data_IF_383255758955
#
_entry.id   IF_383255758955
#
_cell.length_a   1.000
_cell.length_b   1.000
_cell.length_c   1.000
_cell.angle_alpha   90.00
_cell.angle_beta   90.00
_cell.angle_gamma   90.00
#
_symmetry.space_group_name_H-M   'P 1'
#
loop_
_entity.id
_entity.type
_entity.pdbx_description
1 polymer ?
#
# COMPACT_ATOMS: atom_id res chain seq x y z
N UNK A 1 -13.12 -2.69 3.80
CA UNK A 1 -13.71 -1.49 3.50
C UNK A 1 -12.29 -0.38 3.01
N UNK A 2 -11.84 -0.58 1.94
CA UNK A 2 -10.54 -0.34 1.38
C UNK A 2 -10.23 1.18 1.50
N UNK A 3 -11.70 2.01 0.90
CA UNK A 3 -11.27 3.39 0.97
C UNK A 3 -11.20 4.36 2.33
N UNK A 4 -12.15 3.51 3.49
CA UNK A 4 -12.53 4.13 4.33
C UNK A 4 -11.17 3.59 5.36
N UNK A 5 -10.35 2.22 5.48
CA UNK A 5 -9.22 2.07 5.94
C UNK A 5 -8.08 2.73 5.90
N UNK A 6 -7.88 3.21 4.03
CA UNK A 6 -6.43 3.59 3.82
C UNK A 6 -6.96 5.02 4.09
N UNK A 7 -8.20 5.89 4.11
CA UNK A 7 -8.31 6.95 4.91
C UNK A 7 -8.12 7.40 6.29
N UNK A 8 -8.61 6.24 7.09
CA UNK A 8 -8.14 6.29 8.47
C UNK A 8 -6.17 6.15 8.68
N UNK A 9 -5.62 5.47 8.00
CA UNK A 9 -4.57 5.17 7.93
C UNK A 9 -3.41 6.37 7.80
N UNK A 10 -3.95 7.11 6.82
CA UNK A 10 -3.20 8.47 6.38
C UNK A 10 -3.33 9.26 7.16
N UNK A 11 -4.31 9.10 8.25
CA UNK A 11 -4.25 10.57 9.90
C UNK A 11 -4.17 9.69 10.60
N UNK A 12 -3.44 8.43 10.28
CA UNK A 12 -1.98 8.04 11.66
C UNK A 12 -0.91 8.39 11.42
N UNK A 13 -0.39 9.05 10.35
CA UNK A 13 0.87 8.81 9.80
C UNK A 13 1.60 10.00 10.55
N UNK A 14 2.24 10.06 11.09
CA UNK A 14 3.25 11.36 12.01
C UNK A 14 3.89 12.25 10.88
N UNK A 15 3.52 14.02 10.68
CA UNK A 15 4.16 14.35 10.02
C UNK A 15 6.38 13.88 10.41
N UNK A 16 6.67 13.58 11.38
CA UNK A 16 7.90 13.50 11.50
C UNK A 16 8.08 12.09 11.08
N UNK A 17 7.42 11.30 10.54
CA UNK A 17 7.84 10.00 9.66
C UNK A 17 8.71 10.16 8.42
N UNK A 18 9.83 9.36 8.12
CA UNK A 18 10.70 9.46 7.20
C UNK A 18 10.34 9.51 6.04
N UNK A 19 10.75 10.72 5.31
CA UNK A 19 9.65 10.69 3.93
C UNK A 19 9.75 9.04 2.89
N UNK A 20 10.57 8.81 2.75
CA UNK A 20 11.03 7.57 2.31
C UNK A 20 9.44 6.21 2.88
N UNK A 21 9.24 6.27 4.27
CA UNK A 21 8.55 5.46 5.08
C UNK A 21 6.79 6.14 4.61
N UNK A 22 6.74 7.09 4.82
CA UNK A 22 5.36 8.24 4.17
C UNK A 22 5.25 8.00 3.23
N UNK A 23 5.91 8.01 2.00
CA UNK A 23 5.55 7.65 0.59
C UNK A 23 5.37 6.28 0.54
N UNK A 24 6.19 5.38 0.86
CA UNK A 24 5.88 3.83 0.99
C UNK A 24 4.78 3.39 1.02
N UNK A 25 4.37 3.75 2.62
CA UNK A 25 2.84 3.75 2.87
C UNK A 25 1.67 4.55 2.22
N UNK A 26 1.89 5.73 1.56
CA UNK A 26 1.14 5.99 0.40
C UNK A 26 0.98 5.32 -1.00
N UNK A 27 2.03 4.71 -1.18
CA UNK A 27 2.27 4.07 -2.46
C UNK A 27 0.88 2.55 -2.27
N UNK A 28 1.73 2.17 -0.86
CA UNK A 28 1.02 0.69 -0.01
C UNK A 28 -0.67 1.13 -0.58
N UNK A 29 -1.22 2.53 -0.20
CA UNK A 29 -2.33 2.43 0.06
C UNK A 29 -3.19 2.67 -1.46
N UNK A 30 -2.04 3.31 -2.27
CA UNK A 30 -2.83 3.43 -3.77
C UNK A 30 -3.01 2.04 -4.33
N UNK A 31 -2.13 0.92 -4.35
CA UNK A 31 -1.87 -0.33 -4.98
C UNK A 31 -3.47 -1.16 -4.22
N UNK A 32 -3.88 -0.84 -2.64
CA UNK A 32 -4.57 -1.83 -1.70
C UNK A 32 -6.20 -1.28 -3.00
N UNK A 33 -6.07 0.10 -3.13
CA UNK A 33 -8.05 0.57 -3.59
C UNK A 33 -7.63 -0.09 -5.09
N UNK A 34 -6.53 -0.02 -5.80
CA UNK A 34 -6.06 -0.50 -7.15
C UNK A 34 -6.56 -1.96 -7.47
N UNK A 35 -6.10 -2.87 -6.31
CA UNK A 35 -6.25 -4.33 -6.49
C UNK A 35 -7.87 -4.49 -6.25
N UNK A 36 -8.09 -3.36 -4.97
CA UNK A 36 -10.13 -3.42 -4.82
C UNK A 36 -11.04 -3.51 -6.36
N UNK A 37 -10.35 -2.26 -7.18
CA UNK A 37 -10.71 -2.02 -8.48
C UNK A 37 -10.36 -3.18 -9.37
N UNK A 38 -9.33 -3.79 -9.07
CA UNK A 38 -9.34 -4.84 -10.06
C UNK A 38 -10.32 -6.32 -9.74
N UNK A 39 -10.35 -6.27 -8.78
CA UNK A 39 -10.87 -7.55 -7.89
C UNK A 39 -12.65 -7.37 -8.39
N UNK A 40 -12.97 -6.42 -8.17
CA UNK A 40 -14.46 -5.88 -8.66
C UNK A 40 -14.72 -5.92 -10.42
N UNK A 41 -13.92 -5.47 -11.24
CA UNK A 41 -13.80 -5.86 -12.46
C UNK A 41 -13.09 -7.13 -13.28
N UNK A 42 -12.94 -8.30 -11.70
CA UNK A 42 -12.50 -9.34 -12.47
C UNK A 42 -11.18 -9.32 -13.35
N UNK A 43 -10.62 -8.83 -12.81
CA UNK A 43 -9.27 -8.54 -13.52
C UNK A 43 -8.61 -9.36 -13.22
N UNK A 44 -8.35 -10.77 -13.33
CA UNK A 44 -7.26 -11.92 -12.75
C UNK A 44 -5.84 -11.28 -12.49
N UNK A 45 -5.03 -11.36 -13.66
CA UNK A 45 -3.69 -10.99 -14.08
C UNK A 45 -3.36 -9.81 -13.59
N UNK A 46 -4.38 -8.50 -13.53
CA UNK A 46 -3.96 -7.60 -13.28
C UNK A 46 -4.00 -7.37 -11.95
N UNK A 47 -4.63 -8.14 -11.09
CA UNK A 47 -5.16 -8.58 -9.77
C UNK A 47 -3.62 -9.24 -9.04
N UNK A 48 -2.98 -9.94 -10.13
CA UNK A 48 -2.05 -10.81 -9.58
C UNK A 48 -0.28 -9.45 -9.62
N UNK A 49 -0.08 -9.21 -10.91
CA UNK A 49 0.52 -7.80 -10.51
C UNK A 49 0.71 -6.82 -9.84
N UNK A 50 -0.82 -6.39 -9.14
CA UNK A 50 -0.91 -5.20 -7.97
C UNK A 50 -0.73 -6.37 -7.07
N UNK A 51 -0.43 -7.45 -6.86
CA UNK A 51 -0.30 -8.00 -5.77
C UNK A 51 1.06 -8.11 -4.95
N UNK A 52 2.06 -8.68 -6.22
CA UNK A 52 3.21 -8.57 -6.33
C UNK A 52 3.90 -7.06 -6.13
N UNK A 53 3.35 -6.15 -6.70
CA UNK A 53 4.04 -4.75 -6.87
C UNK A 53 3.23 -4.22 -5.03
N UNK A 54 2.76 -5.17 -4.34
CA UNK A 54 2.26 -4.41 -3.18
C UNK A 54 3.06 -5.31 -2.59
N UNK A 55 3.47 -6.39 -2.51
CA UNK A 55 4.26 -7.09 -1.54
C UNK A 55 5.76 -6.54 -1.91
N UNK A 56 6.24 -6.23 -3.40
CA UNK A 56 7.61 -5.29 -3.37
C UNK A 56 7.55 -4.06 -1.93
N UNK A 57 6.73 -3.38 -2.23
CA UNK A 57 6.60 -1.72 -1.39
C UNK A 57 6.44 -2.63 -0.07
N UNK A 58 5.99 -3.30 0.82
CA UNK A 58 5.61 -3.64 1.92
C UNK A 58 7.51 -4.55 2.41
N UNK A 59 8.02 -5.19 1.46
CA UNK A 59 9.75 -5.39 1.96
C UNK A 59 10.58 -4.20 2.41
N UNK A 60 9.94 -3.52 0.87
CA UNK A 60 10.54 -1.93 1.32
C UNK A 60 10.66 -1.34 2.38
N UNK A 61 9.06 -1.38 2.88
CA UNK A 61 8.67 -0.30 4.04
C UNK A 61 9.66 -0.93 5.27
N UNK A 62 9.33 -3.06 5.16
CA UNK A 62 9.79 -3.47 6.41
C UNK A 62 11.92 -2.80 6.28
N UNK A 63 12.13 -2.93 5.72
CA UNK A 63 13.94 -2.80 5.11
C UNK A 63 13.67 -1.00 6.22
N UNK A 64 13.12 -0.09 5.66
CA UNK A 64 13.06 1.41 6.19
C UNK A 64 12.96 1.62 7.84
N UNK A 65 11.97 0.38 8.28
CA UNK A 65 11.60 0.26 9.39
C UNK A 65 12.59 -0.43 10.19
N UNK A 66 13.81 -0.97 9.82
CA UNK A 66 14.32 -2.24 10.57
C UNK A 66 14.05 -3.63 10.40
N UNK A 67 12.48 -3.81 10.18
CA UNK A 67 11.98 -5.16 10.75
C UNK A 67 12.59 -6.01 9.15
N UNK A 68 13.75 -7.04 9.74
CA UNK A 68 13.91 -8.18 8.77
C UNK A 68 13.06 -9.23 9.10
#
# INVERSE_FOLDING_TARGET
MVLAETAYLRTQVDPATPVSVRDGIEQYNTLSIAQQNAAIQRLGTSLDKLIDDQNAVSEQLKKHCGLN
#
